data_IF_477485303833
#
_entry.id   IF_477485303833
#
_cell.length_a   1.000
_cell.length_b   1.000
_cell.length_c   1.000
_cell.angle_alpha   90.00
_cell.angle_beta   90.00
_cell.angle_gamma   90.00
#
_symmetry.space_group_name_H-M   'P 1'
#
loop_
_entity.id
_entity.type
_entity.pdbx_description
1 polymer ?
#
# COMPACT_ATOMS: atom_id res chain seq x y z
N UNK A 1 2.06 10.64 21.85
CA UNK A 1 2.29 11.37 20.33
C UNK A 1 1.96 10.13 19.44
N UNK A 2 1.39 10.12 18.59
CA UNK A 2 0.99 9.55 17.43
C UNK A 2 2.38 9.60 16.66
N UNK A 3 2.91 8.27 16.80
CA UNK A 3 4.77 8.43 15.85
C UNK A 3 3.47 8.31 14.62
N UNK A 4 4.41 9.17 13.98
CA UNK A 4 3.64 9.43 12.30
C UNK A 4 4.27 8.34 11.20
N UNK A 5 2.98 7.45 11.39
CA UNK A 5 3.75 5.93 10.62
C UNK A 5 3.36 6.22 8.83
N UNK A 6 4.47 6.93 8.54
CA UNK A 6 4.42 7.18 7.28
C UNK A 6 4.85 5.36 6.33
N UNK A 7 3.61 5.48 5.18
CA UNK A 7 4.13 4.29 4.50
C UNK A 7 5.28 4.81 3.43
N UNK A 8 6.09 3.82 3.43
CA UNK A 8 7.31 3.61 2.35
C UNK A 8 6.63 3.42 1.26
N UNK A 9 7.18 4.55 -0.10
CA UNK A 9 6.56 4.01 -1.23
C UNK A 9 8.25 4.96 -2.15
N UNK A 10 8.33 3.61 -3.40
CA UNK A 10 8.87 4.17 -4.55
C UNK A 10 8.60 5.53 -4.88
N UNK A 11 9.32 6.27 -5.78
CA UNK A 11 9.22 7.21 -6.54
C UNK A 11 7.69 7.22 -7.53
N UNK A 12 8.11 5.72 -8.49
CA UNK A 12 7.09 5.12 -9.00
C UNK A 12 5.41 5.55 -8.32
N UNK A 13 5.41 4.59 -7.29
CA UNK A 13 4.36 4.37 -7.05
C UNK A 13 3.84 5.63 -5.89
N UNK A 14 4.73 6.69 -5.61
CA UNK A 14 4.50 7.66 -5.22
C UNK A 14 3.59 8.64 -6.36
N UNK A 15 4.06 8.75 -7.54
CA UNK A 15 3.69 9.72 -8.60
C UNK A 15 2.28 8.94 -8.73
N UNK A 16 1.94 7.12 -9.34
CA UNK A 16 0.86 6.67 -9.59
C UNK A 16 -0.38 7.31 -8.57
N UNK A 17 -0.17 6.81 -7.12
CA UNK A 17 -1.11 7.78 -6.20
C UNK A 17 -1.05 9.12 -6.36
N UNK A 18 0.08 9.71 -6.59
CA UNK A 18 -0.43 11.72 -6.60
C UNK A 18 -1.52 11.84 -8.28
N UNK A 19 -1.00 11.13 -9.11
CA UNK A 19 -1.73 11.07 -10.11
C UNK A 19 -3.30 10.70 -9.97
N UNK A 20 -3.68 9.70 -9.51
CA UNK A 20 -4.83 8.81 -8.92
C UNK A 20 -5.50 10.24 -7.80
N UNK A 21 -4.92 10.65 -7.49
CA UNK A 21 -5.34 11.81 -6.00
C UNK A 21 -6.11 13.32 -6.68
N UNK A 22 -4.72 13.15 -8.18
CA UNK A 22 -5.20 14.86 -9.03
C UNK A 22 -6.48 14.52 -9.56
N UNK A 23 -6.37 13.05 -10.07
CA UNK A 23 -7.68 12.94 -11.18
C UNK A 23 -9.45 12.61 -10.03
N UNK A 24 -8.96 12.14 -9.23
CA UNK A 24 -10.31 11.53 -8.15
C UNK A 24 -10.84 12.96 -7.32
N UNK A 25 -9.94 14.02 -7.41
CA UNK A 25 -9.94 15.34 -6.67
C UNK A 25 -10.17 16.61 -7.41
N UNK A 26 -10.17 16.30 -8.72
CA UNK A 26 -10.46 16.77 -10.06
C UNK A 26 -11.47 16.76 -11.01
N UNK A 27 -11.03 16.09 -12.48
CA UNK A 27 -12.24 15.66 -12.98
C UNK A 27 -13.40 14.88 -12.53
N UNK A 28 -12.91 13.91 -11.81
CA UNK A 28 -13.65 12.97 -11.33
C UNK A 28 -14.80 13.40 -10.60
N UNK A 29 -14.48 14.58 -9.44
CA UNK A 29 -14.93 15.01 -8.51
C UNK A 29 -16.19 16.07 -8.71
N UNK A 30 -15.64 16.64 -9.89
CA UNK A 30 -16.36 17.12 -11.04
C UNK A 30 -17.66 16.63 -11.50
N UNK A 31 -17.07 15.26 -12.55
CA UNK A 31 -18.20 15.01 -13.15
C UNK A 31 -19.27 13.73 -12.25
N UNK A 32 -18.85 13.80 -10.84
CA UNK A 32 -20.08 13.71 -9.99
C UNK A 32 -20.47 14.26 -9.11
N UNK A 33 -20.14 15.68 -9.51
CA UNK A 33 -21.16 16.80 -8.95
C UNK A 33 -21.89 16.97 -10.06
N UNK A 34 -21.77 17.34 -11.46
CA UNK A 34 -22.29 17.36 -12.79
C UNK A 34 -23.76 16.10 -12.55
N UNK A 35 -23.00 15.11 -12.04
CA UNK A 35 -24.34 13.79 -12.07
C UNK A 35 -25.17 13.84 -10.84
N UNK A 36 -24.68 14.58 -10.19
CA UNK A 36 -25.86 14.86 -9.06
C UNK A 36 -26.57 16.04 -9.44
N UNK A 37 -26.41 17.28 -9.96
CA UNK A 37 -26.76 18.34 -10.32
C UNK A 37 -28.01 17.97 -11.62
N UNK A 38 -27.67 16.74 -12.34
CA UNK A 38 -28.23 16.71 -13.68
C UNK A 38 -29.70 15.82 -12.97
N UNK A 39 -29.41 14.72 -12.04
CA UNK A 39 -30.51 13.88 -11.40
C UNK A 39 -31.05 15.12 -10.39
N UNK A 40 -30.63 15.87 -9.96
CA UNK A 40 -31.72 16.65 -9.38
C UNK A 40 -32.41 17.77 -9.68
N UNK A 41 -32.41 18.10 -11.04
CA UNK A 41 -33.37 18.69 -12.39
C UNK A 41 -34.01 17.51 -12.74
N UNK A 42 -34.18 16.19 -12.34
CA UNK A 42 -35.26 15.14 -12.83
C UNK A 42 -36.37 14.81 -11.99
N UNK A 43 -36.52 16.03 -10.60
CA UNK A 43 -37.73 15.82 -9.83
C UNK A 43 -37.17 15.36 -8.57
N UNK A 44 -38.28 14.16 -8.35
CA UNK A 44 -38.56 13.72 -7.17
C UNK A 44 -36.92 12.39 -6.58
N UNK A 45 -36.72 13.50 -5.79
CA UNK A 45 -35.09 12.84 -4.99
C UNK A 45 -35.53 11.63 -4.24
N UNK A 46 -36.57 11.43 -3.69
CA UNK A 46 -36.90 10.72 -2.69
C UNK A 46 -36.45 9.37 -3.43
N UNK A 47 -37.86 8.83 -4.88
CA UNK A 47 -37.15 7.94 -5.68
C UNK A 47 -36.15 7.86 -6.58
N UNK A 48 -35.47 8.71 -6.82
CA UNK A 48 -34.44 9.23 -7.99
C UNK A 48 -33.12 8.30 -7.70
N UNK A 49 -32.87 6.96 -7.73
CA UNK A 49 -32.25 5.79 -7.81
C UNK A 49 -30.33 6.37 -8.22
N UNK A 50 -30.57 7.44 -8.93
CA UNK A 50 -29.40 8.06 -9.93
C UNK A 50 -28.64 8.91 -9.00
N UNK A 51 -29.95 9.75 -8.34
CA UNK A 51 -29.22 10.49 -7.42
C UNK A 51 -28.59 10.02 -6.15
N UNK A 52 -29.43 8.90 -5.72
CA UNK A 52 -28.90 8.10 -4.58
C UNK A 52 -27.38 7.35 -4.68
N UNK A 53 -27.22 6.96 -5.99
CA UNK A 53 -26.11 6.29 -6.50
C UNK A 53 -24.90 7.38 -6.52
N UNK A 54 -25.16 8.54 -6.96
CA UNK A 54 -24.26 9.41 -7.31
C UNK A 54 -23.68 10.17 -6.27
N UNK A 55 -24.69 10.46 -5.06
CA UNK A 55 -24.22 10.69 -3.75
C UNK A 55 -23.64 9.45 -3.03
N UNK A 56 -23.67 8.26 -3.11
CA UNK A 56 -22.76 7.05 -2.85
C UNK A 56 -21.92 6.82 -3.48
N UNK A 57 -21.42 7.28 -4.39
CA UNK A 57 -20.48 7.57 -5.08
C UNK A 57 -19.76 8.78 -4.67
N UNK A 58 -19.97 10.01 -4.29
CA UNK A 58 -19.16 11.48 -4.09
C UNK A 58 -19.02 10.62 -2.16
N UNK A 59 -19.69 10.18 -1.96
CA UNK A 59 -19.19 9.66 -0.41
C UNK A 59 -17.33 8.82 -0.15
N UNK A 60 -17.58 7.91 -1.23
CA UNK A 60 -16.43 6.72 -2.16
C UNK A 60 -15.30 7.76 -2.20
N UNK A 61 -15.65 8.23 -3.35
CA UNK A 61 -14.83 9.19 -3.97
C UNK A 61 -14.30 10.57 -2.61
N UNK A 62 -14.71 10.73 -1.82
CA UNK A 62 -14.22 11.60 -0.95
C UNK A 62 -13.59 10.79 0.30
N UNK A 63 -14.06 9.50 0.37
CA UNK A 63 -13.38 8.65 1.23
C UNK A 63 -11.61 8.07 0.72
N UNK A 64 -11.79 7.95 -0.36
CA UNK A 64 -10.29 7.33 -1.46
C UNK A 64 -9.83 8.94 -1.15
N UNK A 65 -9.77 10.11 -1.50
CA UNK A 65 -9.37 11.22 -1.78
C UNK A 65 -8.22 11.09 -0.16
N UNK A 66 -9.80 11.52 1.26
CA UNK A 66 -8.45 11.67 2.30
C UNK A 66 -7.44 10.80 2.61
N UNK A 67 -8.04 9.25 2.15
CA UNK A 67 -6.76 8.27 2.23
C UNK A 67 -5.80 8.20 1.73
N UNK A 68 -5.66 8.43 0.50
CA UNK A 68 -4.65 9.10 -0.82
C UNK A 68 -3.91 10.09 -0.42
N UNK A 69 -4.59 11.26 0.48
CA UNK A 69 -4.01 12.59 0.62
C UNK A 69 -3.30 12.36 2.29
N UNK A 70 -3.60 11.36 3.26
CA UNK A 70 -2.97 11.22 4.15
C UNK A 70 -2.26 10.11 3.81
N UNK A 71 -1.90 9.35 3.44
CA UNK A 71 -0.81 8.33 2.54
C UNK A 71 -0.24 9.26 2.57
N UNK A 72 -0.04 10.34 1.11
CA UNK A 72 1.05 10.95 0.26
C UNK A 72 1.71 11.86 0.86
N UNK A 73 1.14 12.37 2.50
CA UNK A 73 1.45 13.33 3.43
C UNK A 73 2.20 12.34 4.55
N UNK A 74 2.20 11.59 5.32
CA UNK A 74 3.21 10.83 5.80
C UNK A 74 3.97 9.89 5.43
N UNK A 75 3.46 9.89 3.96
CA UNK A 75 4.72 8.49 3.18
C UNK A 75 6.54 9.08 3.24
N UNK A 76 7.20 8.09 3.20
CA UNK A 76 8.58 8.45 3.10
C UNK A 76 8.76 7.64 1.96
N UNK A 77 9.29 8.42 0.78
CA UNK A 77 9.70 7.97 -0.39
C UNK A 77 10.94 8.02 -0.42
N UNK A 78 11.83 6.70 -1.04
CA UNK A 78 12.53 6.82 -1.84
C UNK A 78 12.61 6.85 -3.30
N UNK A 79 13.88 7.61 -3.43
CA UNK A 79 14.01 8.24 -4.83
C UNK A 79 15.26 6.78 -5.40
N UNK A 80 15.51 5.97 -4.60
CA UNK A 80 16.38 5.41 -5.63
C UNK A 80 15.36 3.59 -5.39
N UNK A 81 15.22 3.14 -6.07
CA UNK A 81 14.78 0.98 -6.15
C UNK A 81 15.51 0.80 -4.95
N UNK A 82 14.91 -0.06 -3.99
CA UNK A 82 16.23 -0.53 -3.32
C UNK A 82 17.04 -1.08 -4.53
N UNK A 83 18.48 -1.27 -4.36
CA UNK A 83 18.94 -1.62 -5.18
C UNK A 83 19.25 -3.03 -5.50
N UNK A 84 18.88 -3.74 -6.75
CA UNK A 84 19.30 -4.99 -7.00
C UNK A 84 20.44 -5.95 -6.65
N UNK A 85 20.77 -5.49 -5.41
CA UNK A 85 22.24 -5.97 -5.19
C UNK A 85 21.72 -6.95 -3.66
N UNK A 86 21.03 -7.44 -3.70
CA UNK A 86 20.46 -8.81 -2.70
C UNK A 86 20.26 -8.06 -1.54
N UNK A 87 19.97 -6.92 -1.17
CA UNK A 87 19.75 -6.34 0.45
C UNK A 87 18.07 -6.48 0.03
N UNK A 88 17.89 -6.95 1.25
CA UNK A 88 16.23 -6.65 1.78
C UNK A 88 15.76 -5.27 2.60
N UNK A 89 15.18 -4.30 1.78
CA UNK A 89 14.60 -3.11 2.15
C UNK A 89 13.52 -3.28 1.68
N UNK A 90 12.45 -1.89 2.63
CA UNK A 90 11.38 -1.84 2.04
C UNK A 90 11.24 -1.45 0.94
N UNK A 91 9.93 -2.33 0.27
CA UNK A 91 10.53 -1.84 -1.25
C UNK A 91 10.53 -3.40 -2.30
N UNK A 92 11.32 -4.44 -1.11
CA UNK A 92 11.35 -5.49 -1.90
C UNK A 92 10.66 -6.80 -1.52
N UNK A 93 10.45 -7.60 -3.17
CA UNK A 93 9.61 -8.87 -2.90
C UNK A 93 10.92 -9.53 -2.48
N UNK A 94 10.63 -9.90 -0.90
CA UNK A 94 11.71 -11.15 -0.73
C UNK A 94 10.88 -12.56 -0.68
N UNK A 95 12.01 -13.47 -1.19
CA UNK A 95 11.52 -14.88 -0.77
C UNK A 95 12.36 -15.68 -0.09
N UNK A 96 11.94 -15.84 1.18
CA UNK A 96 12.59 -16.69 2.27
C UNK A 96 12.05 -17.88 2.84
N UNK A 97 13.00 -18.64 3.39
CA UNK A 97 12.84 -19.72 3.71
C UNK A 97 12.56 -19.54 5.29
N UNK A 98 11.15 -19.97 5.76
CA UNK A 98 10.72 -19.82 7.17
C UNK A 98 9.91 -21.04 7.80
N UNK A 99 10.74 -21.31 9.04
CA UNK A 99 10.58 -22.53 9.79
C UNK A 99 10.22 -23.93 8.60
N UNK A 100 11.76 -23.85 7.47
CA UNK A 100 11.13 -25.27 6.17
C UNK A 100 10.10 -24.62 5.34
N UNK A 101 9.53 -23.35 5.46
CA UNK A 101 8.53 -23.24 4.23
C UNK A 101 8.73 -22.03 3.51
N UNK A 102 8.87 -22.24 2.04
CA UNK A 102 9.17 -20.86 1.33
C UNK A 102 7.65 -20.18 1.37
N UNK A 103 8.41 -18.90 1.56
CA UNK A 103 7.34 -17.99 1.30
C UNK A 103 7.96 -16.84 0.79
N UNK A 104 6.89 -15.99 -0.17
CA UNK A 104 7.26 -14.86 -0.95
C UNK A 104 6.06 -13.76 -0.62
N UNK A 105 7.01 -12.42 0.00
CA UNK A 105 6.22 -11.29 0.42
C UNK A 105 6.88 -10.09 0.27
N UNK A 106 6.07 -9.12 0.42
CA UNK A 106 6.48 -7.16 0.11
C UNK A 106 6.65 -7.37 1.53
N UNK A 107 7.92 -6.39 1.34
CA UNK A 107 8.33 -6.04 2.72
C UNK A 107 8.39 -4.68 2.89
N UNK A 108 7.23 -3.66 3.74
CA UNK A 108 6.95 -2.58 3.60
C UNK A 108 5.55 -2.44 4.66
N UNK A 109 4.80 -1.12 4.13
CA UNK A 109 4.03 -0.78 5.45
C UNK A 109 2.42 -1.58 4.87
N UNK A 110 1.32 -2.26 5.69
CA UNK A 110 0.16 -2.68 4.99
C UNK A 110 -0.58 -1.41 3.72
N UNK A 111 -0.58 -0.28 4.12
CA UNK A 111 -1.06 0.78 3.37
C UNK A 111 -0.73 1.11 1.99
N UNK A 112 0.46 0.47 1.78
CA UNK A 112 1.23 0.08 0.79
C UNK A 112 0.39 -0.81 -0.06
N UNK A 113 0.36 -2.41 0.70
CA UNK A 113 -0.18 -3.34 -0.22
C UNK A 113 -1.85 -2.86 -0.37
N UNK A 114 -2.83 -2.24 0.25
CA UNK A 114 -4.08 -2.16 -0.11
C UNK A 114 -4.16 -0.76 -1.38
N UNK A 115 -3.07 -0.14 -1.70
CA UNK A 115 -3.06 0.57 -2.43
C UNK A 115 -1.88 0.44 -4.27
N UNK A 116 -1.44 -0.21 -3.78
CA UNK A 116 -0.09 -1.01 -4.84
C UNK A 116 -0.21 -2.28 -5.17
N UNK A 117 -1.06 -3.26 -3.89
CA UNK A 117 -0.84 -4.56 -4.05
C UNK A 117 -1.89 -5.21 -4.78
N UNK A 118 -3.35 -4.26 -4.92
CA UNK A 118 -4.86 -4.36 -5.36
C UNK A 118 -5.04 -5.07 -6.70
N UNK A 119 -3.84 -5.76 -6.95
CA UNK A 119 -3.69 -6.96 -7.98
C UNK A 119 -2.52 -8.00 -7.82
N UNK A 120 -1.98 -8.15 -6.80
CA UNK A 120 -0.97 -9.28 -6.50
C UNK A 120 -1.27 -9.90 -5.59
N UNK A 121 -1.50 -11.86 -5.58
CA UNK A 121 -1.48 -12.43 -4.44
C UNK A 121 -0.36 -12.28 -3.02
N UNK A 122 0.23 -11.17 -3.31
CA UNK A 122 1.38 -11.17 -2.76
C UNK A 122 1.10 -10.78 -0.99
N UNK A 123 1.29 -11.55 0.10
CA UNK A 123 1.42 -10.98 1.44
C UNK A 123 2.47 -9.55 1.34
N UNK A 124 2.16 -8.90 2.71
CA UNK A 124 2.79 -7.46 2.90
C UNK A 124 2.96 -7.97 4.18
N UNK A 125 4.37 -7.39 4.75
CA UNK A 125 4.78 -7.59 6.00
C UNK A 125 5.71 -6.43 6.46
N UNK A 126 5.18 -5.92 7.71
CA UNK A 126 5.87 -4.61 7.73
C UNK A 126 7.43 -4.52 8.43
N UNK A 127 8.09 -3.68 8.11
CA UNK A 127 9.60 -3.37 8.51
C UNK A 127 9.88 -3.81 9.81
N UNK A 128 8.53 -3.60 10.70
CA UNK A 128 8.33 -3.15 12.17
C UNK A 128 7.66 -4.74 12.92
N UNK A 129 7.74 -5.47 11.92
CA UNK A 129 7.32 -6.78 12.53
C UNK A 129 8.45 -7.52 12.78
N UNK A 130 8.15 -8.70 14.05
CA UNK A 130 9.54 -9.50 14.31
C UNK A 130 10.37 -9.76 13.03
N UNK A 131 9.70 -10.35 12.52
CA UNK A 131 9.98 -11.17 11.34
C UNK A 131 10.75 -10.24 10.46
N UNK A 132 10.34 -8.83 9.31
CA UNK A 132 10.53 -7.57 8.71
C UNK A 132 12.30 -7.03 9.52
N UNK A 133 12.20 -6.78 10.64
CA UNK A 133 13.10 -5.99 11.78
C UNK A 133 14.19 -7.39 11.80
N UNK A 134 14.13 -8.39 11.49
CA UNK A 134 15.07 -9.33 11.52
C UNK A 134 15.66 -9.13 10.37
N UNK A 135 14.96 -9.09 9.07
CA UNK A 135 15.35 -9.31 7.83
C UNK A 135 15.72 -8.58 7.29
N UNK A 136 15.42 -6.66 7.64
CA UNK A 136 15.64 -5.50 7.09
C UNK A 136 17.23 -5.59 7.34
N UNK A 137 17.80 -5.38 6.03
CA UNK A 137 19.42 -4.74 5.85
C UNK A 137 20.19 -6.61 5.66
N UNK A 138 19.68 -7.21 5.73
CA UNK A 138 20.18 -8.22 5.39
C UNK A 138 20.25 -8.84 3.85
N UNK A 139 21.37 -9.42 3.39
CA UNK A 139 21.56 -9.92 2.15
C UNK A 139 21.41 -11.68 1.82
N UNK A 140 20.69 -11.65 0.53
CA UNK A 140 20.69 -12.97 0.09
C UNK A 140 21.58 -13.86 0.22
N UNK A 141 21.13 -15.06 1.02
CA UNK A 141 22.02 -16.22 1.40
C UNK A 141 21.99 -16.04 2.66
N UNK A 142 21.59 -15.21 3.40
CA UNK A 142 21.90 -14.88 5.28
C UNK A 142 20.36 -15.86 5.50
N UNK A 143 21.27 -16.26 6.92
CA UNK A 143 20.77 -17.36 7.36
C UNK A 143 20.23 -16.73 9.15
N UNK A 144 19.05 -16.22 9.64
CA UNK A 144 18.74 -15.54 10.68
C UNK A 144 17.83 -16.10 11.55
N UNK A 145 17.18 -15.60 12.93
CA UNK A 145 16.33 -16.05 13.19
C UNK A 145 15.40 -15.00 13.97
N UNK A 146 14.10 -15.18 14.04
CA UNK A 146 13.32 -13.81 14.85
C UNK A 146 12.65 -14.34 15.68
N UNK A 147 11.96 -13.86 16.93
CA UNK A 147 11.44 -14.14 17.89
C UNK A 147 10.25 -13.67 17.55
N UNK A 148 9.26 -15.21 17.20
CA UNK A 148 7.47 -14.58 17.33
C UNK A 148 7.47 -14.35 18.76
N UNK A 149 5.98 -13.64 18.52
CA UNK A 149 5.49 -12.97 19.64
C UNK A 149 4.68 -13.94 20.91
N UNK A 150 4.99 -15.43 20.43
CA UNK A 150 5.14 -16.68 21.32
C UNK A 150 5.84 -17.34 21.66
N UNK A 151 7.01 -16.73 22.03
CA UNK A 151 8.64 -16.79 22.37
C UNK A 151 9.47 -17.88 21.60
N UNK A 152 8.75 -18.22 20.29
CA UNK A 152 9.23 -19.29 19.81
C UNK A 152 10.69 -18.22 18.68
N UNK A 153 11.95 -18.85 18.43
CA UNK A 153 12.65 -18.41 17.80
C UNK A 153 12.73 -18.97 16.73
N UNK A 154 12.60 -18.78 15.88
CA UNK A 154 11.86 -19.08 13.91
C UNK A 154 13.19 -18.68 12.95
N UNK A 155 13.86 -19.98 12.79
CA UNK A 155 14.70 -19.63 11.53
C UNK A 155 14.13 -19.19 10.28
N UNK A 156 15.06 -17.99 9.43
CA UNK A 156 14.24 -17.67 8.32
C UNK A 156 15.83 -17.86 7.64
N UNK A 157 15.80 -17.52 6.29
CA UNK A 157 16.93 -17.60 5.35
C UNK A 157 16.64 -17.19 3.93
N UNK A 158 16.75 -16.05 3.85
CA UNK A 158 17.04 -15.21 3.00
C UNK A 158 16.94 -15.50 1.11
N UNK A 159 16.33 -16.03 0.46
CA UNK A 159 16.31 -16.74 -0.91
C UNK A 159 16.52 -16.28 -2.07
N UNK A 160 15.79 -14.90 -1.89
CA UNK A 160 15.81 -13.68 -3.00
C UNK A 160 15.52 -12.20 -2.51
N UNK A 161 15.74 -11.21 -2.75
CA UNK A 161 15.46 -9.92 -2.49
C UNK A 161 15.45 -8.90 -3.81
N UNK A 162 14.48 -8.80 -4.44
CA UNK A 162 13.78 -8.01 -5.17
C UNK A 162 13.24 -6.92 -5.40
N UNK A 163 13.34 -5.52 -6.21
CA UNK A 163 12.63 -4.31 -6.06
C UNK A 163 11.27 -4.98 -6.67
N UNK A 164 10.48 -4.30 -5.85
CA UNK A 164 9.05 -3.98 -5.98
C UNK A 164 8.88 -3.52 -7.57
N UNK A 165 8.56 -4.01 -8.53
CA UNK A 165 7.77 -3.82 -10.23
C UNK A 165 6.22 -3.60 -10.02
N UNK A 166 5.67 -3.08 -9.14
CA UNK A 166 4.22 -2.13 -9.25
C UNK A 166 3.96 -0.93 -9.88
#
# INVERSE_FOLDING_TARGET
MAENEGAWLTQEAYDKLKAELEHLSGPYRQEIIDRISAARDEGDLKENGGYHAAREEQGKNEGRIKQLQHLLETAQVSEKPAADDGVVEPGMVVEANIAGKTMTFLLGSREVADTLVGGTDLQVFSEKSPMGAAINGHKVGDELSYEAPNGKQIPVKIISAKPFQG
#
